data_IF_280453465518
#
_entry.id   IF_280453465518
#
_cell.length_a   1.000
_cell.length_b   1.000
_cell.length_c   1.000
_cell.angle_alpha   90.00
_cell.angle_beta   90.00
_cell.angle_gamma   90.00
#
_symmetry.space_group_name_H-M   'P 1'
#
loop_
_entity.id
_entity.type
_entity.pdbx_description
1 polymer ?
#
# COMPACT_ATOMS: atom_id res chain seq x y z
N UNK A 1 -7.63 -34.65 24.15
CA UNK A 1 -7.43 -33.37 25.17
C UNK A 1 -5.76 -33.28 24.52
N UNK A 2 -5.21 -31.89 23.83
CA UNK A 2 -6.38 -30.79 23.63
C UNK A 2 -5.06 -30.34 22.31
N UNK A 3 -6.34 -29.93 21.47
CA UNK A 3 -5.62 -29.33 20.02
C UNK A 3 -5.73 -27.34 20.35
N UNK A 4 -4.14 -26.58 20.74
CA UNK A 4 -4.25 -25.79 21.33
C UNK A 4 -2.84 -25.47 20.30
N UNK A 5 -3.27 -25.17 19.26
CA UNK A 5 -2.94 -24.02 18.23
C UNK A 5 -3.38 -23.31 17.49
N UNK A 6 -4.48 -23.09 17.91
CA UNK A 6 -4.75 -21.31 17.57
C UNK A 6 -3.75 -20.59 18.07
N UNK A 7 -2.87 -20.41 16.83
CA UNK A 7 -1.80 -19.07 16.63
C UNK A 7 -2.84 -17.53 16.69
N UNK A 8 -2.21 -16.85 17.62
CA UNK A 8 -2.78 -15.78 18.20
C UNK A 8 -3.12 -14.99 16.10
N UNK A 9 -4.06 -13.92 16.07
CA UNK A 9 -3.86 -13.36 14.62
C UNK A 9 -2.94 -12.53 14.96
N UNK A 10 -2.44 -12.50 13.52
CA UNK A 10 -1.70 -11.76 13.17
C UNK A 10 -2.69 -10.02 12.89
N UNK A 11 -1.37 -9.35 12.93
CA UNK A 11 -2.36 -7.77 13.49
C UNK A 11 -1.98 -6.89 12.08
N UNK A 12 -1.97 -5.71 12.17
CA UNK A 12 -1.24 -5.00 10.81
C UNK A 12 0.44 -4.74 11.51
N UNK A 13 1.07 -4.45 10.76
CA UNK A 13 2.72 -3.96 10.80
C UNK A 13 2.82 -2.50 11.45
N UNK A 14 3.72 -1.95 12.48
CA UNK A 14 3.76 -0.39 12.83
C UNK A 14 3.31 0.37 11.71
N UNK A 15 3.04 1.43 12.19
CA UNK A 15 2.76 3.03 10.89
C UNK A 15 4.24 3.47 10.35
N UNK A 16 4.61 3.68 9.47
CA UNK A 16 5.40 3.94 8.41
C UNK A 16 4.97 5.15 7.20
N UNK A 17 6.08 5.83 6.57
CA UNK A 17 5.65 6.75 6.06
C UNK A 17 6.47 6.32 4.45
N UNK A 18 5.97 7.27 3.32
CA UNK A 18 6.46 6.53 2.50
C UNK A 18 7.54 7.74 1.99
N UNK A 19 8.88 6.48 1.69
CA UNK A 19 10.41 7.61 1.46
C UNK A 19 9.98 7.92 -0.18
N UNK A 20 9.10 7.87 -0.79
CA UNK A 20 8.93 8.40 -1.83
C UNK A 20 7.46 8.36 -2.63
N UNK A 21 6.88 9.75 -3.02
CA UNK A 21 5.85 9.96 -3.56
C UNK A 21 5.92 10.57 -5.11
N UNK A 22 4.75 10.77 -5.99
CA UNK A 22 4.99 10.78 -6.86
C UNK A 22 3.14 10.79 -7.45
N UNK A 23 3.56 11.75 -8.98
CA UNK A 23 2.47 11.60 -10.09
C UNK A 23 2.96 11.08 -11.64
N UNK A 24 2.05 10.00 -11.95
CA UNK A 24 2.49 9.41 -12.99
C UNK A 24 1.13 10.18 -14.38
N UNK A 25 1.85 10.72 -15.20
CA UNK A 25 0.96 10.93 -16.11
C UNK A 25 0.74 9.90 -16.93
N UNK A 26 -0.60 9.44 -17.29
CA UNK A 26 -1.36 8.31 -17.77
C UNK A 26 -2.15 8.37 -18.85
N UNK A 27 -2.32 9.60 -19.51
CA UNK A 27 -2.79 10.13 -20.35
C UNK A 27 -3.31 11.38 -20.15
N UNK A 28 -3.18 12.00 -21.14
CA UNK A 28 -3.35 13.75 -21.56
C UNK A 28 -4.64 14.20 -20.32
N UNK A 29 -5.41 13.59 -19.64
CA UNK A 29 -6.24 14.14 -18.61
C UNK A 29 -6.11 13.30 -17.46
N UNK A 30 -5.12 12.30 -17.38
CA UNK A 30 -5.26 11.51 -15.50
C UNK A 30 -3.74 11.65 -15.32
N UNK A 31 -3.53 11.94 -14.18
CA UNK A 31 -2.48 12.04 -13.39
C UNK A 31 -2.72 10.74 -11.84
N UNK A 32 -1.82 9.38 -11.82
CA UNK A 32 -2.28 9.09 -10.68
C UNK A 32 -0.48 8.94 -9.54
N UNK A 33 -1.86 9.53 -8.45
CA UNK A 33 -0.74 9.61 -7.27
C UNK A 33 -0.54 8.66 -6.74
N UNK A 34 0.98 8.17 -6.79
CA UNK A 34 1.52 7.41 -6.19
C UNK A 34 2.50 7.21 -4.95
N UNK A 35 2.71 6.14 -4.07
CA UNK A 35 3.92 6.60 -2.83
C UNK A 35 4.42 4.86 -3.12
N UNK A 36 5.75 5.14 -2.43
CA UNK A 36 6.45 3.83 -1.87
C UNK A 36 6.92 3.93 -0.84
N UNK A 37 6.61 2.90 0.30
CA UNK A 37 7.10 2.58 1.19
C UNK A 37 7.89 1.19 1.89
N UNK A 38 8.54 1.25 2.86
CA UNK A 38 9.28 0.01 3.46
C UNK A 38 10.43 0.07 2.94
N UNK A 39 11.17 -0.94 2.61
CA UNK A 39 12.52 -1.12 2.11
C UNK A 39 12.74 -0.92 0.68
N UNK A 40 13.28 0.24 -0.45
CA UNK A 40 13.67 0.32 -1.24
C UNK A 40 14.39 -0.99 -2.20
N UNK A 41 14.94 -2.06 -1.23
CA UNK A 41 15.87 -2.83 -2.01
C UNK A 41 14.99 -4.04 -1.82
N UNK A 42 13.78 -4.10 -0.65
CA UNK A 42 12.96 -5.38 -0.61
C UNK A 42 12.02 -6.13 -1.76
N UNK A 43 11.67 -6.75 -2.17
CA UNK A 43 10.53 -7.64 -2.30
C UNK A 43 9.54 -6.77 -2.85
N UNK A 44 9.48 -6.68 -4.34
CA UNK A 44 8.38 -5.36 -5.11
C UNK A 44 7.19 -6.07 -4.60
N UNK A 45 6.14 -4.66 -4.07
CA UNK A 45 4.64 -5.67 -4.15
C UNK A 45 3.82 -4.24 -4.27
N UNK A 46 2.47 -4.51 -4.96
CA UNK A 46 1.36 -3.05 -5.90
C UNK A 46 0.57 -3.76 -5.05
N UNK A 47 -0.10 -2.62 -3.56
CA UNK A 47 -1.48 -2.61 -3.26
C UNK A 47 -2.63 -2.07 -4.26
N UNK A 48 -3.62 -2.52 -4.47
CA UNK A 48 -4.56 -2.30 -4.82
C UNK A 48 -6.39 -2.40 -4.32
N UNK A 49 -6.53 -0.45 -4.02
CA UNK A 49 -7.16 -0.41 -2.90
C UNK A 49 -8.79 -1.59 -3.88
N UNK A 50 -9.55 -0.83 -2.77
CA UNK A 50 -11.25 -1.39 -3.43
C UNK A 50 -12.11 -0.18 -3.90
N UNK A 51 -13.38 -0.45 -3.53
CA UNK A 51 -14.05 0.53 -4.14
C UNK A 51 -14.91 0.01 -5.41
N UNK A 52 -15.15 0.72 -6.75
CA UNK A 52 -14.02 1.69 -7.17
C UNK A 52 -14.21 2.75 -6.22
N UNK A 53 -12.89 3.57 -6.55
CA UNK A 53 -13.41 5.59 -6.29
C UNK A 53 -12.20 5.63 -4.90
N UNK A 54 -12.24 4.43 -3.94
CA UNK A 54 -12.01 4.40 -2.71
C UNK A 54 -10.66 5.11 -2.07
N UNK A 55 -9.54 5.02 -3.30
CA UNK A 55 -8.06 5.35 -2.64
C UNK A 55 -7.38 4.79 -1.74
N UNK A 56 -6.18 5.01 -1.71
CA UNK A 56 -5.38 4.19 -0.72
C UNK A 56 -5.35 5.23 1.13
N UNK A 57 -4.89 4.73 1.69
CA UNK A 57 -4.63 5.55 3.21
C UNK A 57 -3.69 4.69 3.72
N UNK A 58 -3.38 5.59 5.31
CA UNK A 58 -2.28 5.36 5.39
C UNK A 58 -2.01 3.77 6.40
N UNK A 59 -2.86 3.23 6.50
CA UNK A 59 -2.79 1.91 7.50
C UNK A 59 -2.89 0.60 5.69
N UNK A 60 -3.38 0.87 4.75
CA UNK A 60 -2.77 0.13 3.63
C UNK A 60 -0.99 0.18 3.29
N UNK A 61 -0.48 0.70 4.47
CA UNK A 61 0.95 0.26 4.30
C UNK A 61 1.16 -0.74 5.51
N UNK A 62 0.39 -0.64 5.79
CA UNK A 62 0.82 -1.98 7.28
C UNK A 62 0.27 -3.40 7.29
N UNK A 63 0.03 -3.81 5.62
CA UNK A 63 -0.42 -4.81 5.32
C UNK A 63 0.92 -5.84 5.03
N UNK A 64 2.10 -5.12 4.71
CA UNK A 64 3.24 -6.00 4.45
C UNK A 64 4.43 -5.51 5.43
N UNK A 65 5.40 -6.53 5.21
CA UNK A 65 6.41 -6.41 6.54
C UNK A 65 7.44 -5.08 5.79
N UNK A 66 7.67 -4.18 6.48
CA UNK A 66 8.38 -2.82 5.65
C UNK A 66 9.43 -3.02 5.44
N UNK A 67 10.22 -4.37 6.35
CA UNK A 67 11.65 -4.14 6.09
C UNK A 67 11.67 -5.43 5.11
N UNK A 68 11.05 -6.01 4.62
CA UNK A 68 11.06 -7.45 3.57
C UNK A 68 10.52 -6.95 2.08
N UNK A 69 9.38 -6.10 2.20
CA UNK A 69 8.97 -5.47 0.73
C UNK A 69 9.21 -4.33 0.28
N UNK A 70 9.04 -3.70 -0.87
CA UNK A 70 9.24 -2.20 -1.43
C UNK A 70 7.66 -2.48 -1.92
N UNK A 71 7.25 -1.49 -0.92
CA UNK A 71 5.63 -1.37 -1.31
C UNK A 71 4.95 0.19 -2.43
N UNK A 72 4.49 -0.55 -3.10
CA UNK A 72 3.49 0.59 -4.09
C UNK A 72 2.11 0.75 -3.58
N UNK A 73 2.05 1.44 -3.83
CA UNK A 73 0.42 2.32 -3.53
C UNK A 73 0.46 2.99 -4.53
N UNK A 74 -0.88 2.88 -5.33
CA UNK A 74 -1.31 4.22 -5.96
C UNK A 74 -2.94 4.45 -5.51
N UNK A 75 -3.11 5.67 -5.81
CA UNK A 75 -4.69 5.94 -6.15
C UNK A 75 -5.10 6.00 -7.85
N UNK A 76 -6.42 5.01 -8.13
CA UNK A 76 -6.86 4.78 -9.14
C UNK A 76 -7.12 5.66 -9.84
N UNK A 77 -7.60 6.11 -11.19
CA UNK A 77 -8.28 7.36 -11.81
C UNK A 77 -9.85 7.94 -11.01
N UNK A 78 -9.32 9.20 -10.95
CA UNK A 78 -10.51 9.95 -10.56
C UNK A 78 -10.62 9.99 -9.27
N UNK A 79 -9.92 9.57 -7.79
CA UNK A 79 -9.85 9.08 -6.60
C UNK A 79 -8.74 9.32 -5.81
N UNK A 80 -8.76 9.46 -4.58
CA UNK A 80 -8.44 9.83 -3.59
C UNK A 80 -7.71 11.38 -4.23
N UNK A 81 -5.58 11.18 -4.24
CA UNK A 81 -4.60 11.93 -4.85
C UNK A 81 -5.02 12.26 -6.04
N UNK A 82 -5.73 11.31 -6.77
CA UNK A 82 -5.31 11.01 -8.25
C UNK A 82 -6.50 12.21 -9.32
N UNK A 83 -6.23 13.25 -9.95
CA UNK A 83 -6.75 13.24 -11.17
C UNK A 83 -7.08 12.87 -11.82
#
# INVERSE_FOLDING_TARGET
>A
MSNEHAGARRTLYPEIEPYATGQLQVSTLHALYYEQCGNPQGKPVVFLHGGPGGGCNARCRQFFDPVAYRIVLFDQRGCGRSM
#
